data_IF_845996784734
#
_entry.id   IF_845996784734
#
_cell.length_a   1.000
_cell.length_b   1.000
_cell.length_c   1.000
_cell.angle_alpha   90.00
_cell.angle_beta   90.00
_cell.angle_gamma   90.00
#
_symmetry.space_group_name_H-M   'P 1'
#
loop_
_entity.id
_entity.type
_entity.pdbx_description
1 polymer ?
#
# COMPACT_ATOMS: atom_id res chain seq x y z
N UNK A 1 22.76 -11.19 -13.30
CA UNK A 1 22.45 -11.77 -11.99
C UNK A 1 21.16 -10.38 -11.97
N UNK A 2 20.04 -11.24 -10.83
CA UNK A 2 19.39 -10.76 -10.49
C UNK A 2 19.32 -9.76 -9.27
N UNK A 3 19.34 -8.25 -9.10
CA UNK A 3 19.99 -7.46 -8.02
C UNK A 3 18.89 -7.25 -7.18
N UNK A 4 17.49 -7.00 -7.44
CA UNK A 4 16.26 -6.46 -6.89
C UNK A 4 14.97 -6.72 -7.62
N UNK A 5 14.03 -7.00 -6.49
CA UNK A 5 12.44 -7.18 -7.30
C UNK A 5 11.64 -6.39 -6.65
N UNK A 6 11.12 -5.14 -7.20
CA UNK A 6 10.66 -4.28 -6.29
C UNK A 6 8.84 -4.25 -6.47
N UNK A 7 7.91 -5.18 -5.59
CA UNK A 7 6.87 -4.40 -5.85
C UNK A 7 5.43 -3.34 -6.28
N UNK A 8 5.13 -3.11 -7.15
CA UNK A 8 4.36 -2.00 -7.01
C UNK A 8 2.86 -2.18 -7.01
N UNK A 9 1.75 -1.37 -6.91
CA UNK A 9 0.15 -2.19 -6.81
C UNK A 9 0.02 -3.08 -8.08
N UNK A 10 0.09 -2.93 -8.83
CA UNK A 10 -0.26 -4.16 -9.91
C UNK A 10 1.24 -4.26 -10.91
N UNK A 11 2.57 -4.13 -10.25
CA UNK A 11 3.40 -4.10 -11.38
C UNK A 11 5.02 -4.61 -10.43
N UNK A 12 5.56 -4.99 -11.19
CA UNK A 12 7.22 -5.61 -10.14
C UNK A 12 8.34 -5.06 -11.08
N UNK A 13 8.97 -3.82 -10.60
CA UNK A 13 10.36 -3.46 -10.80
C UNK A 13 11.32 -4.56 -10.80
N UNK A 14 11.82 -4.91 -11.44
CA UNK A 14 12.67 -6.05 -11.47
C UNK A 14 14.43 -5.44 -11.91
N UNK A 15 15.28 -5.31 -11.16
CA UNK A 15 16.81 -5.00 -11.56
C UNK A 15 17.64 -5.98 -11.45
N UNK A 16 18.77 -5.77 -12.31
CA UNK A 16 19.37 -6.83 -13.00
C UNK A 16 20.93 -6.38 -13.56
N UNK A 17 21.86 -7.15 -13.25
CA UNK A 17 23.12 -6.60 -13.94
C UNK A 17 22.99 -7.24 -15.63
N UNK A 18 23.27 -5.89 -16.41
CA UNK A 18 23.39 -6.67 -17.71
C UNK A 18 24.72 -6.77 -18.44
N UNK A 19 25.80 -6.94 -17.43
CA UNK A 19 26.95 -7.45 -18.34
C UNK A 19 26.89 -9.07 -17.72
N UNK A 20 25.69 -9.42 -17.14
CA UNK A 20 25.70 -10.93 -16.76
C UNK A 20 24.86 -11.85 -17.49
N UNK A 21 23.06 -10.44 -17.40
CA UNK A 21 22.63 -11.39 -17.96
C UNK A 21 21.53 -10.83 -19.10
N UNK A 22 20.54 -10.85 -20.02
CA UNK A 22 20.12 -10.01 -20.96
C UNK A 22 19.01 -10.01 -20.71
N UNK A 23 18.49 -8.72 -20.85
CA UNK A 23 16.94 -8.53 -20.20
C UNK A 23 15.75 -9.67 -21.47
N UNK A 24 16.11 -10.16 -22.64
CA UNK A 24 14.98 -11.22 -22.97
C UNK A 24 15.23 -12.31 -21.71
N UNK A 25 16.06 -12.65 -20.98
CA UNK A 25 16.33 -14.06 -20.11
C UNK A 25 15.14 -13.05 -19.20
N UNK A 26 15.88 -12.44 -18.32
CA UNK A 26 14.83 -11.85 -17.80
C UNK A 26 13.48 -11.68 -17.62
N UNK A 27 13.20 -11.29 -18.32
CA UNK A 27 11.66 -11.45 -18.77
C UNK A 27 11.17 -12.63 -19.67
N UNK A 28 11.84 -13.40 -19.50
CA UNK A 28 11.66 -15.18 -19.95
C UNK A 28 11.43 -15.93 -18.24
N UNK A 29 12.50 -15.32 -17.65
CA UNK A 29 12.06 -15.71 -16.14
C UNK A 29 11.07 -15.09 -15.70
N UNK A 30 10.62 -13.31 -15.53
CA UNK A 30 8.95 -13.47 -15.05
C UNK A 30 7.74 -13.78 -15.40
N UNK A 31 7.93 -14.24 -17.16
CA UNK A 31 6.81 -14.52 -17.43
C UNK A 31 6.70 -16.27 -17.04
N UNK A 32 7.46 -17.17 -16.85
CA UNK A 32 7.56 -18.41 -16.29
C UNK A 32 7.44 -18.27 -14.84
N UNK A 33 7.89 -17.66 -14.27
CA UNK A 33 7.45 -17.07 -12.62
C UNK A 33 6.01 -16.65 -12.56
N UNK A 34 5.40 -15.92 -13.06
CA UNK A 34 4.04 -15.53 -13.54
C UNK A 34 3.12 -16.56 -13.66
N UNK A 35 2.93 -17.75 -14.92
CA UNK A 35 2.47 -18.65 -14.83
C UNK A 35 2.73 -19.85 -13.89
N UNK A 36 4.12 -19.85 -13.14
CA UNK A 36 3.76 -20.70 -12.25
C UNK A 36 3.49 -20.47 -10.57
N UNK A 37 3.07 -18.97 -10.67
CA UNK A 37 2.70 -18.50 -9.55
C UNK A 37 1.48 -19.61 -8.80
N UNK A 38 1.46 -20.13 -8.09
CA UNK A 38 0.32 -20.75 -6.91
C UNK A 38 0.17 -19.64 -6.41
N UNK A 39 -1.09 -19.46 -5.40
CA UNK A 39 -1.73 -18.69 -4.39
C UNK A 39 -0.58 -18.81 -3.38
N UNK A 40 0.05 -18.03 -2.86
CA UNK A 40 1.24 -18.00 -1.55
C UNK A 40 -0.16 -18.13 -0.50
N UNK A 41 -0.47 -19.02 -0.29
CA UNK A 41 -1.42 -19.35 1.42
C UNK A 41 -0.30 -19.34 2.20
N UNK A 42 -0.07 -17.57 2.51
CA UNK A 42 0.37 -17.58 4.27
C UNK A 42 -0.63 -16.84 4.75
N UNK A 43 -0.91 -16.92 6.29
CA UNK A 43 -1.68 -16.77 7.00
C UNK A 43 -1.54 -14.92 6.62
N UNK A 44 -2.26 -13.67 6.80
CA UNK A 44 -2.49 -12.59 6.47
C UNK A 44 -1.71 -12.32 8.37
N UNK A 45 -0.55 -11.08 8.28
CA UNK A 45 -0.07 -11.02 9.31
C UNK A 45 -0.84 -9.27 9.49
N UNK A 46 -1.46 -9.58 10.94
CA UNK A 46 -2.61 -8.42 10.95
C UNK A 46 -1.18 -7.49 12.22
N UNK A 47 -0.95 -6.06 12.38
CA UNK A 47 -0.05 -5.29 12.43
C UNK A 47 -1.09 -4.04 13.05
N UNK A 48 -1.35 -4.17 14.38
CA UNK A 48 -1.84 -2.94 15.22
C UNK A 48 -1.22 -1.67 14.98
N UNK A 49 -1.59 -0.35 14.79
CA UNK A 49 -0.53 0.98 14.77
C UNK A 49 -1.32 1.77 15.13
N UNK A 50 -1.07 2.33 17.07
CA UNK A 50 -1.78 3.75 17.42
C UNK A 50 -1.70 4.92 16.95
N UNK A 51 -2.61 5.34 16.78
CA UNK A 51 -2.45 6.72 15.97
C UNK A 51 -2.96 7.71 17.51
N UNK A 52 -2.47 8.89 17.27
CA UNK A 52 -3.43 9.93 17.61
C UNK A 52 -3.68 10.78 16.37
N UNK A 53 -5.37 10.85 16.68
CA UNK A 53 -6.07 11.52 16.05
C UNK A 53 -6.09 13.06 16.43
N UNK A 54 -5.99 14.02 15.29
CA UNK A 54 -7.00 15.74 15.47
C UNK A 54 -5.56 16.51 16.07
N UNK A 55 -6.21 17.77 16.41
CA UNK A 55 -5.40 18.68 16.74
C UNK A 55 -3.93 19.07 15.86
N UNK A 56 -2.56 19.02 16.46
CA UNK A 56 -1.64 18.93 15.96
C UNK A 56 -1.01 17.92 15.39
N UNK A 57 -0.98 17.05 15.65
CA UNK A 57 -0.72 15.60 15.15
C UNK A 57 -1.65 15.21 13.48
N UNK A 58 -2.73 16.04 14.06
CA UNK A 58 -3.88 15.16 12.40
C UNK A 58 -4.90 17.02 12.27
N UNK A 59 -4.03 18.41 12.21
CA UNK A 59 -4.56 19.27 11.39
C UNK A 59 -5.53 19.06 10.40
N UNK A 60 -5.58 18.52 9.58
CA UNK A 60 -6.99 18.09 8.64
C UNK A 60 -7.89 17.45 8.94
N UNK A 61 -7.88 17.11 9.93
CA UNK A 61 -9.30 16.03 10.51
C UNK A 61 -11.18 17.01 10.69
N UNK A 62 -10.17 18.45 11.09
CA UNK A 62 -11.45 19.65 11.17
C UNK A 62 -12.05 19.67 9.22
N UNK A 63 -10.56 19.18 8.24
CA UNK A 63 -11.25 19.90 6.95
C UNK A 63 -12.07 18.59 6.83
N UNK A 64 -11.30 17.17 6.55
CA UNK A 64 -12.16 15.91 6.24
C UNK A 64 -13.76 15.69 6.97
N UNK A 65 -13.56 16.08 7.84
CA UNK A 65 -15.08 15.82 8.89
C UNK A 65 -16.32 16.95 8.06
N UNK A 66 -15.69 18.59 7.85
CA UNK A 66 -16.29 19.55 7.07
C UNK A 66 -16.96 18.69 5.45
N UNK A 67 -16.15 18.54 4.94
CA UNK A 67 -15.66 17.75 3.61
C UNK A 67 -17.07 16.90 3.31
N UNK A 68 -16.94 15.88 4.39
CA UNK A 68 -17.72 14.42 4.41
C UNK A 68 -18.92 14.38 5.47
N UNK A 69 -18.77 15.88 5.75
CA UNK A 69 -20.55 15.95 6.98
C UNK A 69 -20.66 15.28 7.80
N UNK A 70 -19.20 15.22 8.70
CA UNK A 70 -19.04 13.99 10.14
C UNK A 70 -19.07 15.03 10.63
N UNK A 71 -18.69 14.39 12.54
CA UNK A 71 -17.68 14.93 13.20
C UNK A 71 -16.41 14.54 13.49
N UNK A 72 -15.11 15.39 13.80
CA UNK A 72 -14.04 14.70 14.14
C UNK A 72 -13.76 13.38 14.27
N UNK A 73 -14.72 13.28 15.65
CA UNK A 73 -14.65 11.88 16.32
C UNK A 73 -15.00 10.76 15.10
N UNK A 74 -16.11 10.86 13.89
CA UNK A 74 -17.07 9.74 13.52
C UNK A 74 -15.88 9.75 12.75
N UNK A 75 -15.02 10.26 11.92
CA UNK A 75 -13.92 10.81 10.81
C UNK A 75 -12.76 9.68 11.74
N UNK A 76 -12.22 9.77 12.91
CA UNK A 76 -11.38 8.69 13.61
C UNK A 76 -11.76 7.37 14.10
N UNK A 77 -13.28 7.19 13.93
CA UNK A 77 -14.27 6.01 14.23
C UNK A 77 -14.15 5.21 12.91
N UNK A 78 -14.39 5.95 11.66
CA UNK A 78 -14.53 5.66 10.59
C UNK A 78 -12.65 5.06 10.24
N UNK A 79 -11.99 5.88 10.33
CA UNK A 79 -10.36 5.51 10.22
C UNK A 79 -10.03 4.35 11.02
N UNK A 80 -10.26 4.12 12.06
CA UNK A 80 -9.88 3.65 13.02
C UNK A 80 -10.36 1.99 12.34
N UNK A 81 -11.87 1.98 12.25
CA UNK A 81 -12.04 0.48 12.20
C UNK A 81 -12.12 0.26 10.79
N UNK A 82 -11.44 0.64 9.91
CA UNK A 82 -10.96 -0.07 8.28
C UNK A 82 -10.16 -1.05 8.38
N UNK A 83 -10.67 -2.07 7.74
CA UNK A 83 -9.25 -3.34 7.57
C UNK A 83 -8.48 -3.11 6.33
N UNK A 84 -7.42 -2.72 7.04
CA UNK A 84 -6.48 -2.14 6.01
C UNK A 84 -5.59 -3.37 5.26
N UNK A 85 -5.39 -3.05 4.27
CA UNK A 85 -4.33 -4.07 3.10
C UNK A 85 -3.02 -3.21 2.52
N UNK A 86 -2.04 -3.90 3.20
CA UNK A 86 -0.61 -3.20 2.69
C UNK A 86 -0.95 -3.85 1.15
N UNK A 87 -0.60 -2.90 -0.18
CA UNK A 87 -0.57 -3.16 -1.21
C UNK A 87 0.81 -3.56 -1.40
N UNK A 88 1.51 -2.67 -1.14
CA UNK A 88 3.14 -2.35 -1.19
C UNK A 88 3.73 -1.22 -0.29
N UNK A 89 4.78 -1.02 -0.38
CA UNK A 89 5.88 -0.32 0.33
C UNK A 89 6.31 0.61 -0.59
N UNK A 90 6.46 1.77 -0.62
CA UNK A 90 7.38 2.63 -1.71
C UNK A 90 7.54 4.03 -1.13
N UNK A 91 7.57 5.07 -1.83
CA UNK A 91 8.16 6.60 -1.43
C UNK A 91 9.81 6.82 -0.95
N UNK A 92 9.22 6.43 0.59
CA UNK A 92 10.29 6.05 1.79
C UNK A 92 10.41 4.80 2.19
N UNK A 93 11.59 4.60 2.61
CA UNK A 93 11.74 2.95 3.29
C UNK A 93 10.66 2.50 4.12
N UNK A 94 9.88 2.20 3.71
CA UNK A 94 8.91 1.00 4.77
C UNK A 94 7.05 2.28 4.84
N UNK A 95 7.39 2.97 3.53
CA UNK A 95 5.91 3.85 3.38
C UNK A 95 4.75 3.20 2.73
N UNK A 96 4.17 2.61 3.41
CA UNK A 96 2.90 1.92 3.31
C UNK A 96 1.75 2.30 2.14
N UNK A 97 1.41 1.67 1.36
CA UNK A 97 0.37 1.95 0.80
C UNK A 97 -0.98 1.23 0.56
N UNK A 98 -1.85 1.34 2.00
CA UNK A 98 -2.95 0.87 2.41
C UNK A 98 -4.13 1.18 1.14
N UNK A 99 -5.12 -0.23 0.96
CA UNK A 99 -6.45 -0.09 0.46
C UNK A 99 -7.81 -0.41 2.00
N UNK A 100 -8.79 0.04 1.68
CA UNK A 100 -9.80 -0.76 2.57
C UNK A 100 -10.20 0.58 3.06
N UNK A 101 -10.06 2.10 2.72
CA UNK A 101 -10.65 2.83 3.33
C UNK A 101 -11.97 3.20 3.11
N UNK A 102 -13.00 3.44 3.37
CA UNK A 102 -14.32 3.29 3.21
C UNK A 102 -15.01 5.05 2.70
N UNK A 103 -16.14 4.86 2.39
CA UNK A 103 -16.67 6.06 1.93
C UNK A 103 -17.37 6.38 3.31
N UNK A 104 -17.61 7.79 3.77
CA UNK A 104 -17.27 8.70 2.94
C UNK A 104 -16.00 9.26 3.16
N UNK A 105 -14.97 8.73 3.32
CA UNK A 105 -13.51 9.40 3.79
C UNK A 105 -12.79 9.19 2.43
N UNK A 106 -12.61 8.33 1.05
CA UNK A 106 -12.42 8.16 0.15
C UNK A 106 -12.79 9.26 -0.93
N UNK A 107 -13.59 10.02 -0.50
CA UNK A 107 -14.08 10.84 -1.38
C UNK A 107 -13.68 12.26 -1.22
N UNK A 108 -12.45 12.52 -0.17
CA UNK A 108 -12.24 13.74 -0.01
C UNK A 108 -11.01 13.69 -0.85
N UNK A 109 -10.88 15.09 -1.17
CA UNK A 109 -9.68 15.57 -2.29
C UNK A 109 -8.41 15.39 -1.27
N UNK A 110 -6.92 15.33 -2.13
CA UNK A 110 -5.62 15.61 -1.62
C UNK A 110 -5.70 16.88 -1.88
#
# INVERSE_FOLDING_TARGET
RLIDALPAYACLMVRFDPLEVSAADVETWCVEAAAGAASVSAPPREVQIPVSYGGAAGPDVAEVARLTGLTEDEVCAVHARGDYRVYFLGFMGGFPYLGGLEEPLTAVPR
#
